data_IF_799199344192
#
_entry.id   IF_799199344192
#
_cell.length_a   1.000
_cell.length_b   1.000
_cell.length_c   1.000
_cell.angle_alpha   90.00
_cell.angle_beta   90.00
_cell.angle_gamma   90.00
#
_symmetry.space_group_name_H-M   'P 1'
#
loop_
_entity.id
_entity.type
_entity.pdbx_description
1 polymer ?
#
# COMPACT_ATOMS: atom_id res chain seq x y z
N UNK A 1 4.14 8.72 3.20
CA UNK A 1 4.34 7.50 3.66
C UNK A 1 3.45 6.83 3.22
N UNK A 2 4.16 6.14 2.31
CA UNK A 2 3.14 5.02 1.47
C UNK A 2 2.15 4.14 2.62
N UNK A 3 1.44 3.98 2.84
CA UNK A 3 0.31 3.78 3.25
C UNK A 3 -0.73 3.26 2.96
N UNK A 4 -1.04 3.45 1.40
CA UNK A 4 -2.18 2.48 0.77
C UNK A 4 -1.45 2.10 -0.78
N UNK A 5 -2.39 1.01 -1.03
CA UNK A 5 -1.33 0.65 -2.56
C UNK A 5 -2.75 -0.46 -2.89
N UNK A 6 -2.25 -0.44 -4.24
CA UNK A 6 -3.17 -1.43 -5.28
C UNK A 6 -2.32 -3.06 -5.27
N UNK A 7 -2.87 -4.01 -5.37
CA UNK A 7 -2.42 -5.13 -5.74
C UNK A 7 -3.85 -6.11 -5.60
N UNK A 8 -4.03 -6.51 -7.67
CA UNK A 8 -4.87 -6.82 -8.09
C UNK A 8 -4.81 -7.54 -9.22
N UNK A 9 -3.52 -8.06 -9.17
CA UNK A 9 -2.76 -9.30 -10.33
C UNK A 9 -3.40 -10.60 -10.15
N UNK A 10 -3.68 -11.26 -10.63
CA UNK A 10 -3.94 -12.66 -10.44
C UNK A 10 -2.18 -13.48 -9.78
N UNK A 11 -2.71 -14.48 -9.12
CA UNK A 11 -1.75 -15.16 -8.46
C UNK A 11 -0.92 -16.01 -10.02
N UNK A 12 -1.24 -16.36 -10.67
CA UNK A 12 -0.65 -16.89 -11.52
C UNK A 12 -0.23 -16.20 -12.57
N UNK A 13 -0.39 -14.58 -12.51
CA UNK A 13 0.58 -13.29 -13.35
C UNK A 13 1.76 -13.33 -12.49
N UNK A 14 1.84 -13.35 -11.22
CA UNK A 14 2.99 -13.04 -10.76
C UNK A 14 3.85 -14.30 -10.41
N UNK A 15 3.12 -15.46 -10.64
CA UNK A 15 4.18 -16.71 -10.56
C UNK A 15 5.11 -16.70 -12.20
N UNK A 16 4.30 -16.27 -13.43
CA UNK A 16 5.38 -16.10 -14.15
C UNK A 16 5.71 -14.31 -14.14
N UNK A 17 5.40 -13.58 -13.96
CA UNK A 17 6.79 -12.43 -13.54
C UNK A 17 7.51 -12.87 -12.96
N UNK A 18 7.63 -12.85 -11.69
CA UNK A 18 8.26 -13.13 -10.99
C UNK A 18 9.29 -14.65 -10.71
N UNK A 19 8.53 -15.06 -11.61
CA UNK A 19 9.80 -16.27 -12.32
C UNK A 19 9.58 -17.41 -10.71
N UNK A 20 8.14 -17.26 -10.03
CA UNK A 20 8.52 -18.33 -8.94
C UNK A 20 8.40 -20.40 -9.05
N UNK A 21 9.34 -20.65 -8.30
CA UNK A 21 9.83 -21.69 -8.41
C UNK A 21 8.95 -22.69 -7.68
N UNK A 22 8.72 -22.19 -6.16
CA UNK A 22 7.89 -22.84 -5.03
C UNK A 22 6.50 -21.95 -4.92
N UNK A 23 5.68 -22.31 -5.37
CA UNK A 23 4.27 -21.50 -4.52
C UNK A 23 3.79 -22.11 -3.21
N UNK A 24 3.93 -20.96 -2.08
CA UNK A 24 3.00 -21.51 -1.09
C UNK A 24 1.87 -21.18 -0.91
N UNK A 25 1.46 -20.70 -1.63
CA UNK A 25 -0.27 -19.52 -1.39
C UNK A 25 -0.88 -20.85 -1.17
N UNK A 26 -1.73 -20.83 0.21
CA UNK A 26 -2.80 -21.53 0.08
C UNK A 26 -4.38 -21.34 -0.49
N UNK A 27 -4.49 -20.36 -0.10
CA UNK A 27 -5.68 -19.07 -0.30
C UNK A 27 -5.20 -18.15 -1.08
N UNK A 28 -5.65 -17.57 -2.15
CA UNK A 28 -5.51 -16.84 -3.63
C UNK A 28 -6.53 -15.86 -2.53
N UNK A 29 -5.61 -14.34 -2.82
CA UNK A 29 -6.08 -13.50 -2.11
C UNK A 29 -7.02 -12.60 -3.67
N UNK A 30 -7.84 -12.17 -3.06
CA UNK A 30 -8.90 -11.34 -3.89
C UNK A 30 -8.31 -10.09 -4.20
N UNK A 31 -8.70 -9.34 -5.42
CA UNK A 31 -8.02 -8.44 -6.25
C UNK A 31 -7.94 -7.17 -5.19
N UNK A 32 -7.58 -6.30 -4.48
CA UNK A 32 -7.62 -5.47 -3.90
C UNK A 32 -7.04 -3.95 -4.36
N UNK A 33 -8.01 -3.19 -4.87
CA UNK A 33 -7.39 -1.93 -4.99
C UNK A 33 -7.16 -0.88 -3.77
N UNK A 34 -6.92 -1.42 -2.89
CA UNK A 34 -6.97 -0.89 -1.40
C UNK A 34 -6.22 -1.32 -0.66
N UNK A 35 -5.36 -1.84 -0.62
CA UNK A 35 -4.55 -2.60 -0.11
C UNK A 35 -3.83 -1.68 1.46
N UNK A 36 -4.44 -1.78 2.61
CA UNK A 36 -3.92 -1.10 4.12
C UNK A 36 -2.92 -1.55 4.77
N UNK A 37 -2.86 -1.22 5.85
CA UNK A 37 -1.71 -2.13 7.01
C UNK A 37 -2.42 -2.64 7.67
N UNK A 38 -2.44 -4.02 8.09
CA UNK A 38 -2.42 -5.20 8.38
C UNK A 38 -3.16 -6.53 7.76
N UNK A 39 -3.54 -5.70 6.26
CA UNK A 39 -3.91 -6.79 5.48
C UNK A 39 -3.02 -8.22 4.89
N UNK A 40 -3.20 -9.17 4.52
CA UNK A 40 -2.49 -10.19 4.20
C UNK A 40 -2.64 -9.70 2.96
N UNK A 41 -0.90 -9.86 2.20
CA UNK A 41 -0.46 -9.67 0.97
C UNK A 41 0.43 -10.28 0.27
N UNK A 42 0.36 -10.56 -1.08
CA UNK A 42 1.33 -11.44 -1.68
C UNK A 42 3.00 -10.96 -1.60
N UNK A 43 4.17 -11.45 -1.14
CA UNK A 43 5.47 -11.63 -0.76
C UNK A 43 5.98 -12.40 -1.77
N UNK A 44 7.17 -12.44 -2.89
CA UNK A 44 8.01 -12.89 -3.76
C UNK A 44 9.17 -12.88 -2.63
N UNK A 45 10.02 -13.83 -2.06
CA UNK A 45 10.99 -13.97 -1.15
C UNK A 45 11.94 -15.70 -1.51
N UNK A 46 13.10 -15.58 -0.92
CA UNK A 46 14.40 -16.97 -1.90
C UNK A 46 14.21 -17.45 -0.64
N UNK A 47 14.39 -18.39 -0.27
CA UNK A 47 14.30 -18.96 0.84
C UNK A 47 14.66 -20.83 0.78
N UNK A 48 15.85 -21.07 1.50
CA UNK A 48 16.01 -22.81 1.48
C UNK A 48 14.88 -23.51 2.15
N UNK A 49 14.50 -24.96 2.03
CA UNK A 49 13.53 -25.73 2.73
C UNK A 49 13.95 -25.95 3.85
N UNK A 50 13.34 -25.65 4.95
CA UNK A 50 13.57 -26.58 6.30
C UNK A 50 13.60 -27.32 6.51
N UNK A 51 15.11 -27.92 7.18
CA UNK A 51 15.67 -29.17 6.89
C UNK A 51 16.33 -30.02 6.04
N UNK A 52 16.21 -28.57 4.87
CA UNK A 52 17.52 -29.14 3.85
C UNK A 52 18.87 -29.02 4.16
N UNK A 53 19.73 -30.03 4.03
CA UNK A 53 20.86 -29.85 4.30
C UNK A 53 22.21 -28.23 3.67
N UNK A 54 22.72 -28.07 5.24
CA UNK A 54 23.11 -26.56 4.61
C UNK A 54 24.65 -27.31 3.46
N UNK A 55 24.76 -26.53 2.51
CA UNK A 55 26.11 -26.50 1.90
C UNK A 55 27.52 -26.28 2.30
N UNK A 56 28.78 -26.30 2.01
CA UNK A 56 29.51 -26.55 2.72
C UNK A 56 30.17 -24.71 3.10
N UNK A 57 29.48 -23.95 2.74
CA UNK A 57 29.47 -22.46 2.94
C UNK A 57 28.05 -22.03 3.55
N UNK A 58 27.60 -23.41 4.73
CA UNK A 58 26.42 -22.81 6.10
C UNK A 58 25.16 -22.44 5.18
N UNK A 59 24.93 -22.27 3.69
CA UNK A 59 23.86 -21.82 3.02
C UNK A 59 23.07 -23.11 2.83
N UNK A 60 21.51 -22.77 3.04
CA UNK A 60 20.97 -24.05 2.75
C UNK A 60 21.09 -24.43 0.73
N UNK A 61 21.02 -25.61 0.20
CA UNK A 61 21.68 -26.11 -0.55
C UNK A 61 19.85 -26.11 -1.44
N UNK A 62 19.08 -25.81 -0.86
CA UNK A 62 17.91 -25.66 -1.90
C UNK A 62 16.90 -24.59 -1.50
N UNK A 63 17.49 -23.66 -2.57
CA UNK A 63 17.23 -22.46 -1.92
C UNK A 63 16.28 -21.92 -3.44
N UNK A 64 15.19 -21.59 -3.34
CA UNK A 64 14.55 -21.56 -4.34
C UNK A 64 13.31 -19.81 -4.22
N UNK A 65 12.96 -19.39 -4.91
CA UNK A 65 11.87 -18.39 -4.95
C UNK A 65 10.66 -18.85 -4.68
N UNK A 66 10.58 -17.94 -4.02
CA UNK A 66 8.54 -18.35 -3.56
C UNK A 66 7.82 -17.35 -3.53
N UNK A 67 6.54 -17.33 -3.77
CA UNK A 67 5.28 -16.66 -3.45
C UNK A 67 4.53 -17.19 -1.98
N UNK A 68 4.38 -15.83 -1.26
CA UNK A 68 3.56 -16.40 -0.07
C UNK A 68 2.92 -15.19 0.18
N UNK A 69 1.74 -15.49 1.20
CA UNK A 69 1.06 -14.58 1.86
C UNK A 69 1.47 -14.20 3.12
N UNK A 70 1.57 -13.19 3.50
CA UNK A 70 1.77 -12.61 4.65
C UNK A 70 1.20 -11.32 4.45
N UNK A 71 1.55 -10.50 6.39
CA UNK A 71 0.77 -9.91 6.37
C UNK A 71 1.47 -8.88 6.40
N UNK A 72 0.99 -7.37 5.86
CA UNK A 72 2.01 -5.90 6.20
C UNK A 72 1.75 -5.70 7.38
N UNK A 73 2.99 -5.10 7.79
CA UNK A 73 3.32 -4.20 9.07
C UNK A 73 4.15 -5.31 10.08
N UNK A 74 5.37 -5.37 9.81
CA UNK A 74 6.55 -6.14 9.95
C UNK A 74 6.20 -6.08 12.04
N UNK A 75 6.62 -7.42 12.70
CA UNK A 75 6.41 -7.69 13.80
C UNK A 75 7.84 -7.72 14.30
N UNK A 76 9.11 -7.51 14.78
CA UNK A 76 10.15 -7.79 15.08
C UNK A 76 10.02 -9.50 15.62
N UNK A 77 11.07 -10.31 15.48
CA UNK A 77 11.30 -11.30 16.00
C UNK A 77 11.32 -11.32 18.45
N UNK A 78 11.61 -10.39 18.27
CA UNK A 78 11.44 -10.35 20.09
C UNK A 78 10.12 -9.15 20.67
N UNK A 79 9.44 -9.38 19.47
CA UNK A 79 8.13 -8.54 20.04
C UNK A 79 7.77 -8.86 21.18
N UNK A 80 6.72 -8.67 22.16
CA UNK A 80 5.90 -9.10 23.23
C UNK A 80 4.65 -9.45 22.57
N UNK A 81 4.03 -7.92 21.82
CA UNK A 81 2.91 -8.14 21.07
C UNK A 81 2.99 -8.07 19.54
N UNK A 82 2.10 -8.53 18.96
CA UNK A 82 1.93 -8.68 17.69
C UNK A 82 1.34 -7.02 17.09
N UNK A 83 0.64 -6.32 17.82
CA UNK A 83 0.22 -5.28 17.69
C UNK A 83 0.86 -4.07 16.84
N UNK A 84 2.03 -4.23 17.61
CA UNK A 84 3.62 -3.31 16.92
C UNK A 84 3.54 -3.44 15.34
N UNK A 85 3.33 -4.75 14.87
CA UNK A 85 3.55 -4.56 13.27
C UNK A 85 2.18 -3.25 12.56
N UNK A 86 1.41 -2.87 13.39
CA UNK A 86 0.61 -1.99 12.95
C UNK A 86 1.06 -0.44 12.80
N UNK A 87 1.98 -0.06 13.74
CA UNK A 87 3.11 0.75 13.45
C UNK A 87 4.43 0.70 12.42
N UNK A 88 4.50 -0.43 12.11
CA UNK A 88 5.87 -0.57 11.47
C UNK A 88 5.85 -1.08 10.03
N UNK A 89 4.85 -0.53 9.23
CA UNK A 89 4.59 -0.36 8.11
C UNK A 89 5.58 0.05 6.71
N UNK A 90 6.74 0.84 7.12
CA UNK A 90 7.37 1.48 6.38
C UNK A 90 8.97 1.49 6.60
N UNK A 91 10.00 1.20 6.49
CA UNK A 91 11.05 1.16 7.03
C UNK A 91 11.58 2.43 5.98
N UNK A 92 12.65 3.29 6.78
CA UNK A 92 13.71 3.86 5.54
C UNK A 92 15.06 3.72 5.37
N UNK A 93 15.41 4.09 3.86
CA UNK A 93 16.24 2.95 3.31
C UNK A 93 17.53 4.10 4.24
N UNK A 94 17.27 4.83 4.89
CA UNK A 94 18.75 6.04 5.12
C UNK A 94 18.99 5.30 6.92
N UNK A 95 18.01 4.07 7.17
CA UNK A 95 17.95 3.63 8.41
C UNK A 95 17.58 2.31 8.56
N UNK A 96 17.68 1.55 7.55
CA UNK A 96 16.96 0.20 7.36
C UNK A 96 18.27 -0.93 7.71
N UNK A 97 19.22 -0.57 7.47
CA UNK A 97 20.32 -1.25 7.93
C UNK A 97 20.75 -1.36 9.67
N UNK A 98 20.63 -0.15 10.37
CA UNK A 98 20.96 -0.01 11.56
C UNK A 98 20.10 0.09 12.90
N UNK A 99 18.85 0.07 12.17
CA UNK A 99 17.46 0.21 12.93
C UNK A 99 17.37 -1.21 13.66
N UNK A 100 17.66 -1.87 15.10
CA UNK A 100 17.12 -2.85 15.85
C UNK A 100 16.07 -3.93 15.09
N UNK A 101 14.78 -3.01 14.65
CA UNK A 101 13.56 -3.52 14.71
C UNK A 101 14.14 -4.57 13.10
N UNK A 102 14.93 -3.68 11.94
CA UNK A 102 14.88 -4.30 10.22
C UNK A 102 16.13 -4.46 10.33
N UNK A 103 17.68 -4.36 10.82
CA UNK A 103 19.56 -4.86 10.50
C UNK A 103 18.98 -6.15 10.12
N UNK A 104 18.39 -6.70 10.80
CA UNK A 104 18.82 -8.66 10.88
C UNK A 104 18.05 -8.74 10.11
N UNK A 105 16.34 -8.43 9.29
CA UNK A 105 15.46 -8.67 8.24
C UNK A 105 16.45 -8.19 6.63
N UNK A 106 17.29 -7.17 6.78
CA UNK A 106 17.85 -6.46 5.74
C UNK A 106 18.60 -7.19 5.48
N UNK A 107 19.65 -7.78 6.37
CA UNK A 107 20.65 -8.66 5.94
C UNK A 107 20.02 -10.14 5.50
N UNK A 108 18.75 -10.45 5.66
CA UNK A 108 18.85 -12.17 5.58
C UNK A 108 17.37 -12.37 4.92
N UNK A 109 16.38 -11.54 5.19
CA UNK A 109 15.09 -11.79 4.61
C UNK A 109 14.49 -10.54 4.00
N UNK A 110 14.88 -10.52 3.18
CA UNK A 110 14.30 -9.48 2.02
C UNK A 110 13.93 -10.40 1.23
N UNK A 111 12.64 -9.36 0.48
CA UNK A 111 11.21 -9.63 -0.47
C UNK A 111 10.84 -8.87 -0.99
N UNK A 112 10.17 -9.27 -2.12
CA UNK A 112 9.75 -7.73 -2.97
C UNK A 112 7.87 -8.30 -2.66
N UNK A 113 7.37 -6.58 -2.89
CA UNK A 113 5.88 -7.05 -2.61
C UNK A 113 5.54 -6.51 -4.12
N UNK A 114 4.67 -7.14 -4.72
CA UNK A 114 3.93 -6.73 -5.70
C UNK A 114 2.91 -6.07 -5.76
N UNK A 115 2.71 -4.97 -7.00
CA UNK A 115 1.80 -3.66 -6.21
C UNK A 115 1.61 -3.01 -8.04
N UNK A 116 0.17 -2.64 -8.23
CA UNK A 116 -0.13 -2.23 -9.52
C UNK A 116 -0.12 -1.09 -9.44
N UNK A 117 0.35 -0.19 -8.36
CA UNK A 117 0.30 1.59 -7.82
C UNK A 117 0.30 2.11 -6.55
N UNK A 118 0.39 2.66 -6.14
CA UNK A 118 0.28 3.48 -4.80
C UNK A 118 -0.43 4.65 -4.90
N UNK A 119 -0.86 5.15 -3.50
CA UNK A 119 -1.35 5.90 -3.30
C UNK A 119 -0.62 7.01 -2.40
N UNK A 120 -1.14 8.33 -3.15
CA UNK A 120 -0.70 9.50 -1.72
C UNK A 120 -1.78 10.31 -2.07
N UNK A 121 -1.67 11.80 -0.59
CA UNK A 121 -2.29 12.60 -0.75
C UNK A 121 -1.96 14.17 -0.98
N UNK A 122 -2.27 14.60 -1.50
CA UNK A 122 -2.10 16.07 -1.19
C UNK A 122 -3.15 17.04 -1.14
N UNK A 123 -3.06 17.75 0.04
CA UNK A 123 -3.50 18.57 0.64
C UNK A 123 -3.66 19.99 -0.20
N UNK A 124 -5.20 20.15 -0.54
CA UNK A 124 -6.06 21.00 -1.48
C UNK A 124 -6.58 22.58 -0.60
N UNK A 125 -6.99 23.69 -1.06
CA UNK A 125 -7.68 24.62 -0.48
C UNK A 125 -9.05 24.13 -1.79
N UNK A 126 -9.86 23.59 -0.94
CA UNK A 126 -11.36 23.88 -1.54
C UNK A 126 -12.32 24.73 -0.92
N UNK A 127 -13.43 25.28 -1.20
CA UNK A 127 -14.31 26.49 -0.31
C UNK A 127 -13.68 26.79 0.88
N UNK A 128 -12.15 26.98 0.99
CA UNK A 128 -11.73 27.93 2.51
C UNK A 128 -11.66 26.81 3.11
N UNK A 129 -11.87 25.11 2.87
CA UNK A 129 -11.07 24.36 3.47
C UNK A 129 -9.92 23.35 3.14
N UNK A 130 -9.35 23.34 4.15
CA UNK A 130 -8.06 21.85 3.40
C UNK A 130 -8.71 20.50 3.47
N UNK A 131 -9.02 20.08 2.08
CA UNK A 131 -8.94 18.65 2.11
C UNK A 131 -7.82 17.87 1.59
N UNK A 132 -8.02 16.65 1.76
CA UNK A 132 -6.75 15.59 1.10
C UNK A 132 -7.04 15.12 -0.68
N UNK A 133 -6.80 15.38 -1.38
CA UNK A 133 -7.16 15.17 -2.54
C UNK A 133 -6.06 13.29 -2.99
N UNK A 134 -6.45 12.70 -3.13
CA UNK A 134 -5.66 11.41 -3.49
C UNK A 134 -5.07 11.24 -4.98
N UNK A 135 -4.38 10.49 -5.05
CA UNK A 135 -3.24 10.70 -6.16
C UNK A 135 -3.26 9.13 -6.07
N UNK A 136 -3.36 8.43 -7.54
CA UNK A 136 -2.65 6.94 -7.70
C UNK A 136 -1.40 7.31 -8.82
N UNK A 137 -0.37 6.20 -8.39
CA UNK A 137 1.07 6.43 -8.93
C UNK A 137 1.20 5.40 -9.33
N UNK A 138 1.17 4.99 -10.83
CA UNK A 138 1.50 3.89 -10.79
C UNK A 138 2.77 3.47 -12.19
N UNK A 139 3.05 3.02 -12.98
CA UNK A 139 4.27 2.61 -14.21
C UNK A 139 3.23 3.61 -15.31
N UNK A 140 3.90 3.88 -16.03
CA UNK A 140 3.23 4.59 -17.35
C UNK A 140 3.02 3.25 -18.70
N UNK A 141 3.53 2.45 -18.38
CA UNK A 141 3.49 1.07 -19.68
C UNK A 141 2.64 -0.21 -18.52
N UNK A 142 1.89 0.01 -17.59
CA UNK A 142 0.96 -0.39 -16.84
C UNK A 142 1.51 -1.82 -16.39
N UNK A 143 3.01 -2.07 -16.14
CA UNK A 143 3.79 -2.72 -16.00
C UNK A 143 3.98 -2.81 -14.19
N UNK A 144 3.96 -3.90 -13.60
CA UNK A 144 3.87 -3.77 -12.30
C UNK A 144 5.16 -3.43 -11.79
N UNK A 145 4.83 -3.00 -10.18
CA UNK A 145 5.84 -2.62 -9.37
C UNK A 145 6.39 -3.63 -7.96
N UNK A 146 7.53 -3.77 -8.23
CA UNK A 146 7.92 -4.46 -7.07
C UNK A 146 8.86 -3.78 -6.04
N UNK A 147 7.68 -3.50 -5.02
CA UNK A 147 8.52 -2.86 -3.60
C UNK A 147 9.40 -3.49 -2.89
N UNK A 148 10.28 -2.64 -2.85
CA UNK A 148 11.72 -3.21 -1.79
C UNK A 148 10.68 -4.03 -0.32
N UNK A 149 11.44 -5.00 0.15
CA UNK A 149 10.47 -5.17 1.27
C UNK A 149 11.46 -5.90 2.18
N UNK A 150 11.00 -6.23 3.63
CA UNK A 150 12.03 -6.99 4.55
C UNK A 150 10.77 -8.17 5.07
N UNK A 151 11.03 -9.05 5.27
CA UNK A 151 9.93 -9.62 6.40
C UNK A 151 10.45 -10.42 7.83
N UNK A 152 9.59 -11.17 8.16
CA UNK A 152 10.05 -11.09 9.91
C UNK A 152 9.16 -12.82 10.02
N UNK A 153 9.53 -13.33 10.86
CA UNK A 153 9.09 -14.35 11.55
C UNK A 153 8.81 -13.93 13.10
N UNK A 154 7.48 -13.79 13.05
CA UNK A 154 6.92 -13.94 14.94
C UNK A 154 6.56 -14.89 15.20
N UNK A 155 7.10 -15.45 16.42
CA UNK A 155 6.80 -16.73 17.22
C UNK A 155 5.01 -16.39 18.15
N UNK A 156 4.36 -16.54 17.97
CA UNK A 156 3.16 -16.82 18.95
C UNK A 156 3.44 -17.88 20.01
N UNK A 157 3.81 -17.56 21.58
CA UNK A 157 4.09 -18.56 21.93
C UNK A 157 2.86 -19.36 23.15
N UNK A 158 1.70 -18.71 22.58
CA UNK A 158 0.80 -19.36 23.13
C UNK A 158 0.41 -20.30 22.36
N UNK A 159 0.61 -20.78 21.03
CA UNK A 159 1.06 -22.11 20.64
C UNK A 159 1.46 -23.19 20.78
N UNK A 160 1.62 -24.24 20.75
CA UNK A 160 2.72 -25.25 20.35
C UNK A 160 3.69 -24.79 19.15
N UNK A 161 4.85 -25.86 18.93
CA UNK A 161 6.05 -25.23 18.21
C UNK A 161 5.48 -25.60 16.62
N UNK A 162 4.71 -26.60 16.69
CA UNK A 162 3.70 -28.00 15.25
C UNK A 162 2.53 -26.93 15.05
N UNK A 163 2.15 -26.03 15.82
CA UNK A 163 1.01 -25.62 15.54
C UNK A 163 0.78 -24.80 13.97
N UNK A 164 0.52 -24.50 13.27
CA UNK A 164 0.17 -23.69 12.18
C UNK A 164 -0.20 -22.30 12.24
N UNK A 165 -0.64 -21.65 13.26
CA UNK A 165 -0.74 -20.19 13.63
C UNK A 165 0.48 -20.04 14.79
N UNK A 166 1.80 -20.89 14.69
CA UNK A 166 2.80 -20.37 15.82
C UNK A 166 3.73 -19.24 15.19
N UNK A 167 3.52 -19.07 13.97
CA UNK A 167 4.73 -18.10 12.72
C UNK A 167 3.80 -17.29 12.95
N UNK A 168 3.63 -16.06 12.89
CA UNK A 168 3.27 -14.97 12.07
C UNK A 168 4.37 -14.23 10.75
N UNK A 169 3.69 -14.54 9.53
CA UNK A 169 4.54 -14.08 8.84
C UNK A 169 4.42 -12.62 8.62
N UNK A 170 5.16 -11.41 8.72
CA UNK A 170 4.91 -10.21 8.48
C UNK A 170 5.98 -9.48 7.26
N UNK A 171 5.47 -8.16 6.90
CA UNK A 171 6.59 -7.58 5.96
C UNK A 171 6.58 -5.94 6.61
N UNK A 172 7.24 -5.39 5.86
CA UNK A 172 7.64 -3.91 5.91
C UNK A 172 7.85 -3.26 4.40
N UNK A 173 7.29 -2.66 3.88
CA UNK A 173 8.12 -1.42 2.64
C UNK A 173 9.10 -0.57 3.28
N UNK A 174 10.06 -1.01 2.40
CA UNK A 174 11.13 0.41 2.54
C UNK A 174 10.91 1.06 1.27
N UNK A 175 11.08 2.61 2.43
CA UNK A 175 10.62 3.83 1.69
C UNK A 175 11.85 4.80 1.49
N UNK A 176 11.91 5.58 0.55
CA UNK A 176 12.93 6.75 -0.14
C UNK A 176 12.72 8.17 -0.02
N UNK A 177 13.33 8.85 -0.10
CA UNK A 177 12.62 10.45 -1.00
C UNK A 177 12.41 10.36 -1.99
N UNK A 178 10.73 10.64 -2.82
CA UNK A 178 10.37 10.75 -3.63
C UNK A 178 11.58 12.07 -4.85
N UNK A 179 11.43 10.91 -5.98
CA UNK A 179 12.28 12.49 -7.19
C UNK A 179 11.32 12.62 -7.57
N UNK A 180 11.18 14.49 -7.90
CA UNK A 180 10.92 15.05 -9.14
C UNK A 180 9.32 14.84 -8.86
N UNK A 181 8.62 14.81 -9.86
CA UNK A 181 6.81 14.88 -9.69
C UNK A 181 6.24 14.17 -8.90
N UNK A 182 6.41 12.79 -8.44
CA UNK A 182 6.34 11.96 -7.49
C UNK A 182 6.70 12.87 -5.89
N UNK A 183 7.80 12.82 -5.42
CA UNK A 183 8.15 14.65 -4.51
C UNK A 183 7.11 15.76 -4.47
N UNK A 184 6.46 16.40 -5.86
CA UNK A 184 5.10 17.02 -5.39
C UNK A 184 3.82 16.87 -4.83
N UNK A 185 3.64 15.54 -4.98
CA UNK A 185 2.90 14.65 -3.91
C UNK A 185 3.20 14.58 -2.62
N UNK A 186 4.09 13.70 -2.07
CA UNK A 186 4.87 13.32 -1.14
C UNK A 186 5.85 13.25 -1.16
N UNK A 187 6.84 13.40 -0.50
CA UNK A 187 7.94 13.23 0.10
C UNK A 187 8.96 12.13 0.27
N UNK A 188 8.41 10.86 0.30
CA UNK A 188 8.43 9.81 0.07
C UNK A 188 7.49 8.60 -0.47
N UNK A 189 8.02 8.00 -1.64
CA UNK A 189 7.67 6.75 -1.84
C UNK A 189 8.13 5.51 -1.43
N UNK A 190 7.40 4.47 -2.27
CA UNK A 190 7.82 3.22 -2.12
C UNK A 190 9.70 2.76 -2.45
N UNK A 191 9.89 2.01 -2.13
CA UNK A 191 11.42 2.14 -3.10
C UNK A 191 11.08 0.80 -3.83
N UNK A 192 11.13 0.67 -5.58
CA UNK A 192 10.88 -0.49 -6.22
C UNK A 192 12.25 -0.57 -6.43
N UNK A 193 12.83 -1.99 -7.40
CA UNK A 193 13.72 -2.82 -7.24
C UNK A 193 12.82 -3.03 -8.89
N UNK A 194 14.77 -2.69 -9.82
CA UNK A 194 14.03 -3.09 -10.88
C UNK A 194 14.38 -4.99 -11.28
N UNK A 195 14.02 -5.07 -12.17
CA UNK A 195 13.69 -6.28 -12.66
C UNK A 195 15.09 -7.10 -12.69
N UNK A 196 16.02 -6.28 -13.26
CA UNK A 196 17.18 -7.07 -13.59
C UNK A 196 18.09 -7.46 -11.92
N UNK A 197 17.78 -6.64 -10.82
CA UNK A 197 18.22 -6.33 -9.52
C UNK A 197 17.63 -7.32 -8.23
N UNK A 198 16.32 -7.77 -9.00
CA UNK A 198 15.53 -8.98 -8.48
C UNK A 198 15.98 -10.12 -7.63
N UNK A 199 17.10 -10.63 -8.55
CA UNK A 199 18.06 -12.02 -7.99
C UNK A 199 18.99 -11.53 -6.69
N UNK A 200 19.75 -10.19 -6.97
CA UNK A 200 20.87 -9.86 -5.91
C UNK A 200 20.05 -9.78 -4.92
N UNK A 201 18.84 -8.52 -4.73
CA UNK A 201 17.88 -8.22 -4.15
C UNK A 201 17.83 -9.22 -2.90
N UNK A 202 17.10 -10.60 -3.50
CA UNK A 202 16.34 -11.63 -2.75
C UNK A 202 17.48 -12.56 -2.16
N UNK A 203 18.57 -12.12 -3.07
CA UNK A 203 19.55 -13.89 -2.91
C UNK A 203 19.52 -13.75 -0.86
N UNK A 204 19.33 -14.51 -0.15
CA UNK A 204 19.74 -14.91 1.36
C UNK A 204 21.11 -14.95 1.69
N UNK A 205 21.71 -15.60 0.33
CA UNK A 205 23.06 -15.66 0.51
C UNK A 205 24.38 -13.91 0.55
N UNK A 206 23.74 -13.38 0.14
CA UNK A 206 24.53 -11.70 -0.19
C UNK A 206 23.95 -11.10 1.13
N UNK A 207 25.37 -10.89 1.74
CA UNK A 207 25.64 -10.65 2.90
C UNK A 207 25.86 -9.26 2.67
N UNK A 208 26.72 -8.58 2.02
CA UNK A 208 27.01 -7.59 1.74
C UNK A 208 26.18 -6.07 1.87
N UNK A 209 26.25 -5.81 2.93
CA UNK A 209 25.43 -4.41 3.39
C UNK A 209 25.55 -3.54 2.41
N UNK A 210 26.88 -3.16 2.14
CA UNK A 210 27.12 -2.15 1.39
C UNK A 210 26.70 -1.94 -0.44
N UNK A 211 26.56 -3.47 -0.97
CA UNK A 211 25.80 -3.93 -1.88
C UNK A 211 24.98 -4.28 -2.24
N UNK A 212 24.20 -4.51 -1.28
CA UNK A 212 22.53 -4.84 -0.67
C UNK A 212 22.02 -3.28 -0.53
N UNK A 213 22.96 -2.13 -0.02
CA UNK A 213 22.13 -1.00 0.07
C UNK A 213 22.34 -0.23 -1.94
N UNK A 214 23.22 -0.67 -1.99
CA UNK A 214 23.48 0.07 -3.85
C UNK A 214 22.55 -0.69 -4.84
N UNK A 215 21.65 -0.94 -4.42
CA UNK A 215 20.57 -2.16 -4.95
C UNK A 215 19.42 -0.89 -4.50
N UNK A 216 19.19 0.00 -3.68
CA UNK A 216 18.07 0.58 -3.19
C UNK A 216 18.55 1.62 -4.21
N UNK A 217 19.05 1.68 -5.25
CA UNK A 217 19.54 3.63 -5.56
C UNK A 217 17.66 3.41 -6.32
N UNK A 218 17.76 4.93 -6.40
CA UNK A 218 16.43 5.71 -6.92
C UNK A 218 16.52 5.77 -8.03
N UNK A 219 17.18 5.01 -9.05
CA UNK A 219 17.55 4.87 -10.67
C UNK A 219 16.15 4.26 -11.10
N UNK A 220 15.62 3.33 -10.56
CA UNK A 220 14.13 2.59 -10.90
C UNK A 220 13.15 3.02 -11.69
N UNK A 221 13.14 4.19 -11.37
CA UNK A 221 11.36 4.76 -10.82
C UNK A 221 11.27 6.26 -11.81
N UNK A 222 12.46 5.98 -12.83
CA UNK A 222 12.09 6.44 -14.53
C UNK A 222 10.46 5.89 -14.95
N UNK A 223 9.77 6.33 -15.70
CA UNK A 223 8.35 6.45 -15.78
C UNK A 223 7.17 6.15 -15.31
N UNK A 224 7.11 6.50 -13.37
CA UNK A 224 6.09 6.64 -12.86
C UNK A 224 5.27 8.05 -13.84
N UNK A 225 3.77 7.02 -14.04
CA UNK A 225 2.70 8.62 -13.72
C UNK A 225 1.97 8.95 -12.55
N UNK A 226 1.41 9.65 -12.31
CA UNK A 226 0.29 10.29 -11.44
C UNK A 226 -0.75 10.92 -12.03
N UNK A 227 -2.01 10.36 -11.54
CA UNK A 227 -3.37 11.27 -11.25
C UNK A 227 -4.58 11.38 -10.55
N UNK A 228 -5.14 12.47 -9.71
CA UNK A 228 -6.15 12.40 -9.28
C UNK A 228 -6.91 11.41 -9.28
N UNK A 229 -7.60 10.85 -8.31
CA UNK A 229 -8.44 9.67 -7.99
C UNK A 229 -9.38 10.01 -6.68
N UNK A 230 -11.24 9.43 -7.05
CA UNK A 230 -11.51 9.74 -6.40
C UNK A 230 -11.91 9.44 -4.73
N UNK A 231 -12.30 10.12 -3.60
CA UNK A 231 -12.31 10.06 -2.25
C UNK A 231 -12.35 8.83 -1.78
N UNK A 232 -13.46 7.71 -2.48
CA UNK A 232 -13.47 6.64 -1.94
C UNK A 232 -12.25 5.55 -1.34
N UNK A 233 -11.73 5.98 -1.85
CA UNK A 233 -10.11 5.30 -1.26
C UNK A 233 -9.59 5.99 -0.37
N UNK A 234 -9.97 6.65 0.51
CA UNK A 234 -10.00 6.99 1.82
C UNK A 234 -10.88 5.87 2.30
N UNK A 235 -11.40 5.17 2.74
CA UNK A 235 -12.19 4.29 3.15
C UNK A 235 -12.09 2.99 2.88
N UNK A 236 -10.76 2.39 4.08
CA UNK A 236 -10.69 1.10 4.05
C UNK A 236 -11.35 0.33 3.39
N UNK A 237 -12.49 0.25 3.47
CA UNK A 237 -13.70 -0.69 3.90
C UNK A 237 -14.20 -1.32 1.94
N UNK A 238 -13.58 -0.35 1.12
CA UNK A 238 -13.64 0.37 -0.34
C UNK A 238 -13.06 -0.46 -0.93
N UNK A 239 -13.23 -1.53 -2.10
CA UNK A 239 -12.41 -1.77 -2.75
C UNK A 239 -13.19 -2.07 -3.90
N UNK A 240 -12.35 -2.17 -5.02
CA UNK A 240 -12.75 -2.42 -6.57
C UNK A 240 -12.40 -1.68 -7.58
N UNK A 241 -11.95 -2.03 -9.08
CA UNK A 241 -11.57 -1.12 -9.90
C UNK A 241 -12.01 0.92 -9.89
N UNK A 242 -13.14 0.79 -9.68
CA UNK A 242 -13.21 2.31 -9.62
C UNK A 242 -12.14 3.42 -8.90
N UNK A 243 -12.00 2.58 -7.72
CA UNK A 243 -10.84 3.45 -6.93
C UNK A 243 -9.30 3.72 -7.28
N UNK A 244 -9.15 3.30 -8.79
CA UNK A 244 -8.01 3.85 -9.31
C UNK A 244 -8.40 4.54 -10.69
N UNK A 245 -9.71 4.68 -11.12
CA UNK A 245 -10.28 5.13 -12.19
C UNK A 245 -9.99 7.24 -12.26
N UNK A 246 -9.19 7.85 -12.87
CA UNK A 246 -8.98 9.06 -12.92
C UNK A 246 -10.20 10.37 -12.49
N UNK A 247 -9.76 10.92 -11.79
CA UNK A 247 -11.19 12.61 -11.84
C UNK A 247 -10.79 13.49 -12.49
N UNK A 248 -11.32 14.87 -12.80
CA UNK A 248 -10.68 15.60 -12.95
C UNK A 248 -10.65 16.00 -11.29
N UNK A 249 -9.84 17.06 -10.53
CA UNK A 249 -9.68 17.72 -10.18
C UNK A 249 -10.66 18.77 -9.30
N UNK A 250 -11.45 18.80 -8.38
CA UNK A 250 -12.32 19.98 -8.12
C UNK A 250 -11.65 21.31 -8.35
N UNK A 251 -11.34 22.02 -9.82
CA UNK A 251 -10.64 23.32 -9.58
C UNK A 251 -11.50 24.02 -8.96
N UNK A 252 -11.02 24.84 -7.71
CA UNK A 252 -11.02 26.06 -7.39
C UNK A 252 -10.98 26.62 -8.02
N UNK A 253 -11.83 28.05 -8.45
CA UNK A 253 -12.10 28.81 -9.79
C UNK A 253 -10.64 29.70 -9.37
N UNK A 254 -10.13 29.86 -9.57
CA UNK A 254 -9.24 31.30 -9.70
C UNK A 254 -8.84 31.66 -10.82
N UNK A 255 -9.08 31.58 -11.84
CA UNK A 255 -9.06 31.69 -13.17
C UNK A 255 -9.28 33.35 -13.90
N UNK A 256 -8.59 34.01 -13.68
CA UNK A 256 -8.51 35.42 -13.55
C UNK A 256 -8.43 35.81 -15.56
N UNK A 257 -9.65 35.14 -16.50
CA UNK A 257 -9.51 35.84 -17.35
C UNK A 257 -9.56 36.99 -17.99
N UNK A 258 -8.39 38.29 -17.97
CA UNK A 258 -8.67 39.10 -18.54
C UNK A 258 -9.03 39.10 -19.91
N UNK A 259 -10.25 39.84 -20.59
CA UNK A 259 -10.61 40.01 -21.80
C UNK A 259 -11.64 40.41 -21.68
N UNK A 260 -11.37 42.24 -22.14
CA UNK A 260 -11.64 43.38 -22.50
C UNK A 260 -12.27 42.84 -23.73
N UNK A 261 -13.68 43.47 -24.18
CA UNK A 261 -14.63 44.16 -25.41
C UNK A 261 -16.12 43.89 -25.24
N UNK A 262 -16.42 44.98 -25.02
CA UNK A 262 -17.71 46.08 -26.08
C UNK A 262 -18.68 45.83 -26.64
N UNK A 263 -19.32 46.65 -25.99
CA UNK A 263 -20.83 47.46 -26.26
C UNK A 263 -22.43 46.82 -26.55
N UNK A 264 -23.22 47.14 -25.45
CA UNK A 264 -24.12 47.70 -25.17
C UNK A 264 -25.09 47.15 -27.04
N UNK A 265 -26.67 47.34 -26.45
CA UNK A 265 -27.03 47.95 -25.39
C UNK A 265 -28.85 47.28 -25.24
N UNK A 266 -29.21 47.83 -23.79
CA UNK A 266 -30.57 48.03 -23.51
C UNK A 266 -32.19 47.39 -24.25
N UNK A 267 -32.80 46.63 -23.30
CA UNK A 267 -34.31 47.42 -22.95
C UNK A 267 -34.39 46.05 -21.67
N UNK A 268 -35.33 46.96 -21.25
CA UNK A 268 -36.42 46.13 -19.90
C UNK A 268 -37.41 46.61 -20.24
N UNK A 269 -38.52 46.49 -19.05
CA UNK A 269 -38.73 46.00 -18.08
C UNK A 269 -40.37 45.03 -17.94
N UNK A 270 -40.95 44.53 -17.20
CA UNK A 270 -41.91 44.19 -16.43
C UNK A 270 -42.21 42.69 -15.65
N UNK A 271 -41.84 43.01 -14.30
CA UNK A 271 -42.94 43.25 -13.75
C UNK A 271 -44.23 41.97 -13.49
N UNK A 272 -44.65 41.29 -12.20
CA UNK A 272 -45.15 40.57 -11.27
C UNK A 272 -45.28 39.49 -10.81
N UNK A 273 -45.65 39.67 -9.47
CA UNK A 273 -46.20 38.82 -8.57
C UNK A 273 -45.76 37.83 -7.96
N UNK A 274 -45.47 37.60 -6.84
CA UNK A 274 -46.18 37.53 -5.65
C UNK A 274 -47.23 35.86 -5.68
N UNK A 275 -46.91 35.56 -4.53
CA UNK A 275 -47.58 34.46 -3.68
C UNK A 275 -47.33 33.58 -2.54
N UNK A 276 -46.73 33.56 -1.36
CA UNK A 276 -47.02 33.10 -0.13
C UNK A 276 -47.21 31.97 0.36
N UNK A 277 -46.22 31.40 1.23
CA UNK A 277 -46.47 30.68 2.08
C UNK A 277 -47.63 30.21 2.66
N UNK A 278 -47.93 28.90 3.44
CA UNK A 278 -47.32 28.86 4.77
C UNK A 278 -47.10 27.49 5.02
N UNK A 279 -46.76 27.85 6.59
CA UNK A 279 -45.90 26.44 6.76
C UNK A 279 -46.94 25.69 7.99
N UNK A 280 -46.74 24.33 8.12
CA UNK A 280 -46.65 23.49 9.81
C UNK A 280 -46.25 22.19 9.31
N UNK A 281 -45.38 21.84 9.92
CA UNK A 281 -46.11 21.05 11.38
C UNK A 281 -44.67 20.09 11.86
N UNK A 282 -44.14 20.17 13.12
CA UNK A 282 -43.36 18.88 13.27
C UNK A 282 -44.43 18.14 14.67
N UNK A 283 -44.49 16.79 14.58
CA UNK A 283 -43.94 16.16 15.63
C UNK A 283 -43.09 14.87 15.50
N UNK A 284 -41.86 14.74 16.48
CA UNK A 284 -42.49 13.95 17.89
C UNK A 284 -41.54 13.14 17.92
N UNK A 285 -40.68 12.61 18.95
CA UNK A 285 -39.78 11.75 19.47
C UNK A 285 -40.14 10.43 20.02
N UNK A 286 -39.62 9.33 19.24
CA UNK A 286 -39.65 8.09 19.70
C UNK A 286 -38.53 7.73 20.37
N UNK A 287 -37.80 7.22 21.46
CA UNK A 287 -36.63 6.48 21.52
C UNK A 287 -37.14 5.04 21.16
N UNK A 288 -36.55 4.41 20.37
CA UNK A 288 -36.39 2.58 21.31
C UNK A 288 -35.02 2.48 21.11
N UNK A 289 -34.77 1.53 22.35
CA UNK A 289 -34.15 0.91 22.87
C UNK A 289 -34.13 -0.44 22.42
N UNK A 290 -32.95 -0.75 21.41
CA UNK A 290 -32.87 -2.12 20.67
C UNK A 290 -31.70 -2.86 21.56
N UNK A 291 -31.77 -4.28 22.06
CA UNK A 291 -31.32 -5.01 22.72
C UNK A 291 -29.82 -5.60 22.10
N UNK A 292 -28.85 -5.21 22.70
CA UNK A 292 -27.50 -6.58 22.76
C UNK A 292 -27.82 -7.59 22.65
N UNK A 293 -27.44 -8.20 21.15
CA UNK A 293 -27.57 -9.37 20.89
C UNK A 293 -26.29 -10.24 20.38
N UNK A 294 -25.52 -11.19 21.52
CA UNK A 294 -23.88 -11.80 21.42
C UNK A 294 -24.19 -12.46 19.82
N UNK A 295 -23.40 -12.43 19.64
CA UNK A 295 -22.95 -12.85 18.14
C UNK A 295 -21.55 -13.58 18.61
N UNK A 296 -20.58 -15.01 18.20
CA UNK A 296 -20.06 -15.76 19.03
C UNK A 296 -18.75 -14.96 17.56
N UNK A 297 -17.64 -15.10 17.51
CA UNK A 297 -16.67 -15.26 16.57
C UNK A 297 -16.60 -16.43 15.61
N UNK A 298 -16.48 -16.10 14.15
CA UNK A 298 -16.77 -16.72 13.22
C UNK A 298 -14.91 -17.07 13.30
N UNK A 299 -14.67 -18.81 13.50
CA UNK A 299 -13.35 -19.47 12.98
C UNK A 299 -13.25 -19.00 11.41
N UNK A 300 -12.11 -18.38 11.30
CA UNK A 300 -11.10 -18.93 9.85
C UNK A 300 -10.05 -19.46 10.45
N UNK A 301 -9.96 -20.24 9.41
CA UNK A 301 -8.83 -21.32 9.42
C UNK A 301 -7.64 -20.78 8.44
#
# INVERSE_FOLDING_TARGET
>A
MCGRYASARKRQDLLEEFRIERDRVVDDLEPDYNVAPTKPVYAVLTRGERGSAAGADGQPKDVARELRVIRWGLVPSWAKDPAIGSRMINARVETVDSKPSFRSAFTKRRCLLPADGFYEWIKVEQDGKTRKQPYYIHRADDGELAFAGLYELWRDKSYPDDHPQAWLWTSVIITTTAPDEAGRIHDRMPMVIDPANWGDWLDPGNNDVPGVHALLAPAAVSGLESYPVGTDVNYVRNNGPGLIRPVTPATGENGQAGGRGDGGPRSGPMAGQSASSPAAGRPGRTRDRYRRSDSAPLSLF
#
